data_IF_913872200438
#
_entry.id   IF_913872200438
#
_cell.length_a   1.000
_cell.length_b   1.000
_cell.length_c   1.000
_cell.angle_alpha   90.00
_cell.angle_beta   90.00
_cell.angle_gamma   90.00
#
_symmetry.space_group_name_H-M   'P 1'
#
loop_
_entity.id
_entity.type
_entity.pdbx_description
1 polymer ?
#
# COMPACT_ATOMS: atom_id res chain seq x y z
N UNK A 1 -7.02 16.23 -1.64
CA UNK A 1 -6.00 16.89 -2.09
C UNK A 1 -5.12 15.43 -2.91
N UNK A 2 -4.32 15.41 -3.69
CA UNK A 2 -3.72 14.79 -4.19
C UNK A 2 -2.00 14.14 -4.43
N UNK A 3 -1.84 12.74 -4.53
CA UNK A 3 -0.26 13.09 -3.94
C UNK A 3 0.05 12.05 -5.64
N UNK A 4 1.52 13.12 -6.11
CA UNK A 4 2.03 12.29 -7.65
C UNK A 4 2.48 10.68 -6.87
N UNK A 5 2.34 9.69 -7.56
CA UNK A 5 2.88 8.73 -7.56
C UNK A 5 4.23 8.88 -6.92
N UNK A 6 5.42 9.64 -6.95
CA UNK A 6 6.77 9.41 -6.35
C UNK A 6 6.39 9.92 -4.89
N UNK A 7 5.63 10.84 -5.12
CA UNK A 7 5.31 11.03 -3.69
C UNK A 7 4.22 9.80 -2.89
N UNK A 8 3.83 9.24 -3.08
CA UNK A 8 3.50 8.25 -2.64
C UNK A 8 4.18 6.96 -2.12
N UNK A 9 5.13 6.78 -2.98
CA UNK A 9 6.34 5.84 -2.76
C UNK A 9 7.10 6.34 -1.25
N UNK A 10 7.37 7.49 -1.17
CA UNK A 10 8.01 7.89 -0.38
C UNK A 10 7.13 8.70 1.17
N UNK A 11 5.71 8.43 1.18
CA UNK A 11 4.96 8.25 2.20
C UNK A 11 5.10 6.70 2.84
N UNK A 12 5.44 5.67 1.65
CA UNK A 12 5.37 4.30 1.90
C UNK A 12 6.30 4.26 2.43
N UNK A 13 7.63 4.57 1.77
CA UNK A 13 8.82 4.46 3.08
C UNK A 13 8.95 4.76 4.24
N UNK A 14 8.20 6.14 4.45
CA UNK A 14 8.46 7.00 5.57
C UNK A 14 7.48 5.83 6.46
N UNK A 15 6.86 5.62 6.10
CA UNK A 15 5.98 4.93 6.82
C UNK A 15 5.99 3.65 7.06
N UNK A 16 6.97 2.59 6.22
CA UNK A 16 8.22 1.76 6.69
C UNK A 16 9.12 1.76 7.77
N UNK A 17 9.37 3.06 7.55
CA UNK A 17 10.80 3.22 8.77
C UNK A 17 10.45 3.98 10.24
N UNK A 18 9.27 4.31 10.14
CA UNK A 18 8.89 4.73 11.39
C UNK A 18 7.50 3.72 11.83
N UNK A 19 7.41 2.77 11.17
CA UNK A 19 6.28 1.89 11.71
C UNK A 19 4.84 2.43 11.65
N UNK A 20 4.91 3.21 10.80
CA UNK A 20 3.43 3.92 10.77
C UNK A 20 1.99 3.42 9.95
N UNK A 21 0.93 3.21 10.51
CA UNK A 21 -0.14 2.34 9.91
C UNK A 21 -0.72 3.48 9.01
N UNK A 22 -0.82 2.13 7.58
CA UNK A 22 -1.75 3.34 6.49
C UNK A 22 -2.63 2.79 6.21
N UNK A 23 -3.81 3.77 5.35
CA UNK A 23 -4.85 3.26 4.81
C UNK A 23 -4.67 3.47 3.07
N UNK A 24 -4.91 2.08 2.51
CA UNK A 24 -4.50 2.15 1.05
C UNK A 24 -5.87 1.57 0.07
N UNK A 25 -6.42 2.34 -0.73
CA UNK A 25 -7.15 1.65 -1.88
C UNK A 25 -6.34 0.88 -2.99
N UNK A 26 -6.60 -0.18 -3.52
CA UNK A 26 -5.54 -0.55 -4.32
C UNK A 26 -6.68 -1.40 -5.41
N UNK A 27 -6.15 -1.70 -6.75
CA UNK A 27 -7.19 -2.59 -7.65
C UNK A 27 -6.63 -4.14 -7.32
N UNK A 28 -7.06 -4.98 -7.75
CA UNK A 28 -6.83 -6.67 -7.28
C UNK A 28 -6.54 -6.70 -8.98
N UNK A 29 -5.57 -6.72 -9.72
CA UNK A 29 -5.20 -7.40 -10.51
C UNK A 29 -5.68 -8.50 -11.57
N UNK A 30 -6.21 -9.44 -10.56
CA UNK A 30 -7.16 -10.58 -11.61
C UNK A 30 -8.52 -10.19 -11.32
N UNK A 31 -9.22 -9.77 -10.95
CA UNK A 31 -10.98 -9.52 -11.24
C UNK A 31 -11.17 -7.63 -10.82
N UNK A 32 -10.13 -7.09 -11.10
CA UNK A 32 -10.68 -5.73 -10.94
C UNK A 32 -11.58 -5.24 -9.97
N UNK A 33 -11.57 -5.92 -8.66
CA UNK A 33 -12.04 -5.33 -7.59
C UNK A 33 -11.43 -3.82 -6.89
N UNK A 34 -11.70 -3.24 -5.90
CA UNK A 34 -11.28 -2.40 -5.36
C UNK A 34 -10.71 -3.14 -3.90
N UNK A 35 -9.59 -3.17 -3.66
CA UNK A 35 -9.79 -3.15 -2.00
C UNK A 35 -9.03 -2.75 -1.12
N UNK A 36 -9.57 -2.15 0.05
CA UNK A 36 -9.50 -1.31 1.19
C UNK A 36 -8.39 -2.10 2.12
N UNK A 37 -7.14 -1.51 2.25
CA UNK A 37 -6.39 -1.97 3.11
C UNK A 37 -6.41 -0.80 4.78
N UNK A 38 -7.19 -1.21 5.27
CA UNK A 38 -7.70 -0.32 6.50
C UNK A 38 -6.13 -0.71 8.03
N UNK A 39 -5.49 0.52 8.30
CA UNK A 39 -4.76 0.50 9.46
C UNK A 39 -3.85 -0.99 9.07
N UNK A 40 -2.89 -0.94 8.26
CA UNK A 40 -2.14 -2.15 7.44
C UNK A 40 -0.50 -1.63 7.99
N UNK A 41 0.44 -2.37 8.19
CA UNK A 41 1.82 -1.85 8.44
C UNK A 41 2.48 -1.88 7.13
N UNK A 42 2.96 -0.97 6.41
CA UNK A 42 3.88 -1.68 5.35
C UNK A 42 5.26 -2.45 5.80
N UNK A 43 5.20 -3.61 5.49
CA UNK A 43 6.01 -4.70 5.33
C UNK A 43 7.39 -4.20 5.00
N UNK A 44 7.38 -4.58 3.67
CA UNK A 44 8.68 -3.79 2.77
C UNK A 44 8.27 -2.85 1.49
N UNK A 45 9.07 -2.49 1.01
CA UNK A 45 8.81 -2.31 -0.39
C UNK A 45 9.69 -2.18 -1.09
N UNK A 46 9.70 -2.64 -2.19
CA UNK A 46 10.44 -3.26 -3.73
C UNK A 46 9.91 -2.47 -4.62
N UNK A 47 11.47 -1.60 -4.57
CA UNK A 47 11.41 -0.30 -5.90
C UNK A 47 11.61 -0.90 -6.75
N UNK A 48 12.76 -2.11 -7.12
CA UNK A 48 12.91 -3.20 -8.72
C UNK A 48 11.55 -3.92 -8.85
N UNK A 49 11.12 -4.23 -8.03
CA UNK A 49 9.90 -5.33 -8.64
C UNK A 49 8.93 -4.37 -8.58
N UNK A 50 8.60 -3.20 -7.82
CA UNK A 50 7.09 -2.54 -8.45
C UNK A 50 6.33 -2.82 -7.40
N UNK A 51 6.29 -3.61 -6.24
CA UNK A 51 4.91 -4.01 -5.47
C UNK A 51 5.48 -3.32 -4.02
N UNK A 52 4.46 -3.05 -3.15
CA UNK A 52 4.75 -3.19 -1.57
C UNK A 52 4.06 -4.59 -1.13
N UNK A 53 4.57 -4.98 0.28
CA UNK A 53 4.21 -5.50 1.13
C UNK A 53 3.33 -5.30 1.88
N UNK A 54 1.99 -5.29 2.86
CA UNK A 54 1.56 -4.67 3.64
C UNK A 54 1.21 -5.44 4.45
N UNK A 55 1.87 -5.61 5.59
CA UNK A 55 1.22 -6.31 6.89
C UNK A 55 -0.32 -6.09 7.45
N UNK A 56 -0.85 -7.28 7.73
CA UNK A 56 -2.34 -6.84 8.74
C UNK A 56 -2.05 -7.24 9.91
N UNK A 57 -1.91 -6.13 11.04
CA UNK A 57 -1.26 -6.27 12.28
C UNK A 57 -2.33 -6.99 13.30
N UNK A 58 -3.77 -7.59 12.43
CA UNK A 58 -5.11 -8.04 13.54
C UNK A 58 -5.19 -9.32 12.54
N UNK A 59 -4.51 -9.92 11.72
CA UNK A 59 -4.49 -11.11 11.28
C UNK A 59 -3.40 -11.72 11.63
N UNK A 60 -3.44 -13.38 11.48
CA UNK A 60 -2.92 -14.52 11.68
C UNK A 60 -2.47 -15.50 10.28
N UNK A 61 -1.35 -15.99 11.01
CA UNK A 61 -0.59 -16.98 9.39
C UNK A 61 -0.86 -16.62 7.88
N UNK A 62 -1.60 -17.10 6.95
CA UNK A 62 -1.34 -16.66 5.66
C UNK A 62 -1.96 -15.78 5.16
N UNK A 63 -2.57 -14.70 6.25
CA UNK A 63 -3.61 -13.65 6.09
C UNK A 63 -2.31 -12.35 6.35
N UNK A 64 -1.63 -12.90 6.69
CA UNK A 64 -0.62 -11.74 7.76
C UNK A 64 -0.32 -10.68 6.36
N UNK A 65 0.06 -11.49 5.40
CA UNK A 65 0.98 -10.25 4.20
C UNK A 65 0.21 -10.45 2.81
N UNK A 66 0.22 -9.36 2.79
CA UNK A 66 -0.31 -9.43 1.33
C UNK A 66 0.55 -7.88 0.62
N UNK A 67 0.92 -8.67 -0.62
CA UNK A 67 1.74 -7.92 -1.70
C UNK A 67 0.78 -7.03 -2.85
N UNK A 68 1.26 -5.83 -3.01
CA UNK A 68 0.12 -5.33 -3.57
C UNK A 68 1.10 -4.20 -4.48
N UNK A 69 0.75 -4.91 -5.98
CA UNK A 69 1.67 -3.87 -6.82
C UNK A 69 1.56 -2.24 -6.92
N UNK A 70 2.74 -1.33 -6.66
CA UNK A 70 2.78 -0.15 -6.80
C UNK A 70 1.71 0.68 -7.26
N UNK A 71 1.44 -0.02 -8.50
CA UNK A 71 0.93 0.93 -9.76
C UNK A 71 -0.58 0.91 -9.62
N UNK A 72 -0.77 0.48 -8.78
CA UNK A 72 -2.55 -0.26 -8.70
C UNK A 72 -3.45 0.61 -7.13
N UNK A 73 -2.09 1.12 -6.70
CA UNK A 73 -2.63 2.38 -5.49
C UNK A 73 -2.91 3.09 -6.17
N UNK A 74 -4.42 3.61 -5.79
CA UNK A 74 -4.89 4.88 -6.47
C UNK A 74 -5.33 5.92 -5.03
N UNK A 75 -5.46 5.07 -3.96
CA UNK A 75 -5.27 6.34 -3.24
C UNK A 75 -5.06 5.88 -1.29
N UNK A 76 -3.89 6.78 -1.11
CA UNK A 76 -3.60 6.61 0.18
C UNK A 76 -3.72 7.32 1.61
N UNK A 77 -4.27 7.06 2.75
CA UNK A 77 -4.38 8.00 3.90
C UNK A 77 -5.32 8.88 3.18
N UNK A 78 -6.54 8.77 2.92
CA UNK A 78 -7.40 10.09 1.86
C UNK A 78 -7.08 10.94 0.50
N UNK A 79 -5.96 10.94 0.21
CA UNK A 79 -5.22 11.14 -0.80
C UNK A 79 -4.98 10.40 -2.18
N UNK A 80 -5.92 10.91 -3.18
CA UNK A 80 -5.21 10.12 -3.87
C UNK A 80 -4.15 10.38 -5.29
N UNK A 81 -3.96 9.11 -5.72
CA UNK A 81 -2.63 9.13 -6.20
C UNK A 81 -2.81 9.01 -7.57
N UNK A 82 -1.75 9.61 -7.99
CA UNK A 82 -2.14 10.04 -9.91
C UNK A 82 -0.21 9.86 -9.91
N UNK A 83 -0.33 9.64 -11.48
CA UNK A 83 0.55 9.30 -12.20
C UNK A 83 1.59 10.78 -12.82
#
# INVERSE_FOLDING_TARGET
>A
MALHFSEMLRLLDRAYQYRSLVDIYAWEGGTGEVIHYNGWLVHHVNWRGGYVRLRNPKARGNRLLRTVPQVFIFRINNQQVYL
#
